data_IF_469680660793
#
_entry.id   IF_469680660793
#
_cell.length_a   1.000
_cell.length_b   1.000
_cell.length_c   1.000
_cell.angle_alpha   90.00
_cell.angle_beta   90.00
_cell.angle_gamma   90.00
#
_symmetry.space_group_name_H-M   'P 1'
#
loop_
_entity.id
_entity.type
_entity.pdbx_description
1 polymer ?
#
# COMPACT_ATOMS: atom_id res chain seq x y z
N UNK A 1 -27.68 18.44 6.95
CA UNK A 1 -26.42 17.99 7.20
C UNK A 1 -25.94 18.50 5.85
N UNK A 2 -25.05 19.86 6.23
CA UNK A 2 -24.43 21.18 5.16
C UNK A 2 -23.48 20.15 4.77
N UNK A 3 -23.19 19.90 3.32
CA UNK A 3 -22.80 19.81 2.43
C UNK A 3 -21.20 20.28 2.71
N UNK A 4 -19.98 19.79 2.72
CA UNK A 4 -18.63 19.85 3.05
C UNK A 4 -17.75 19.30 1.64
N UNK A 5 -17.63 20.79 1.35
CA UNK A 5 -16.44 20.19 -0.07
C UNK A 5 -15.45 21.94 0.41
N UNK A 6 -14.15 20.56 -0.51
CA UNK A 6 -12.87 21.54 -0.06
C UNK A 6 -12.16 21.15 -1.41
N UNK A 7 -11.41 22.69 -2.15
CA UNK A 7 -10.84 22.63 -3.14
C UNK A 7 -9.48 22.31 -2.71
N UNK A 8 -8.44 22.01 -2.99
CA UNK A 8 -6.81 22.14 -2.59
C UNK A 8 -6.12 21.36 -4.26
N UNK A 9 -5.13 22.52 -4.02
CA UNK A 9 -3.77 22.48 -5.27
C UNK A 9 -2.72 22.34 -4.71
N UNK A 10 -2.80 21.67 -5.15
CA UNK A 10 -1.25 21.10 -4.55
C UNK A 10 -0.09 21.10 -5.50
N UNK A 11 -0.42 21.26 -6.20
CA UNK A 11 1.07 21.47 -7.65
C UNK A 11 0.37 22.13 -9.02
N UNK A 12 1.39 22.27 -9.28
CA UNK A 12 0.96 23.01 -11.07
C UNK A 12 0.17 22.28 -11.80
N UNK A 13 0.87 20.86 -11.81
CA UNK A 13 0.20 20.00 -12.11
C UNK A 13 -1.39 19.48 -12.11
N UNK A 14 -1.57 19.88 -10.82
CA UNK A 14 -2.95 19.11 -10.50
C UNK A 14 -3.52 19.25 -9.28
N UNK A 15 -4.94 19.30 -9.14
CA UNK A 15 -5.53 19.18 -7.93
C UNK A 15 -6.57 18.45 -7.43
N UNK A 16 -7.20 18.37 -6.44
CA UNK A 16 -8.02 17.55 -5.42
C UNK A 16 -9.33 18.55 -4.71
N UNK A 17 -10.19 17.60 -4.92
CA UNK A 17 -11.71 17.98 -4.71
C UNK A 17 -12.42 16.78 -3.52
N UNK A 18 -12.89 17.37 -2.56
CA UNK A 18 -13.37 16.30 -1.59
C UNK A 18 -14.71 17.10 -0.99
N UNK A 19 -15.67 15.85 -1.71
CA UNK A 19 -16.68 16.76 -1.57
C UNK A 19 -17.83 15.33 -0.92
N UNK A 20 -18.87 15.61 -0.09
CA UNK A 20 -20.15 14.38 0.62
C UNK A 20 -21.72 14.99 0.27
N UNK A 21 -21.95 13.62 -0.73
CA UNK A 21 -23.29 14.06 -1.00
C UNK A 21 -23.82 14.85 -2.47
N UNK A 22 -22.33 14.79 -3.35
CA UNK A 22 -22.70 15.36 -4.93
C UNK A 22 -21.89 16.58 -4.91
N UNK A 23 -21.73 16.99 -5.91
CA UNK A 23 -21.10 18.48 -6.31
C UNK A 23 -21.84 19.84 -6.56
N UNK A 24 -21.70 20.98 -5.45
CA UNK A 24 -22.31 22.20 -5.77
C UNK A 24 -21.88 22.75 -6.77
N UNK A 25 -22.76 23.38 -7.29
CA UNK A 25 -22.56 24.60 -8.53
C UNK A 25 -21.35 25.59 -8.16
N UNK A 26 -20.94 26.12 -6.83
CA UNK A 26 -20.01 26.66 -6.57
C UNK A 26 -18.65 25.86 -7.06
N UNK A 27 -18.45 24.91 -6.47
CA UNK A 27 -17.26 23.73 -6.78
C UNK A 27 -17.36 23.44 -7.78
N UNK A 28 -18.11 23.19 -8.66
CA UNK A 28 -18.11 23.03 -10.11
C UNK A 28 -17.37 23.94 -11.12
N UNK A 29 -17.85 25.46 -10.13
CA UNK A 29 -17.33 26.45 -11.28
C UNK A 29 -15.98 26.97 -10.83
N UNK A 30 -15.27 26.69 -9.63
CA UNK A 30 -14.06 26.07 -9.05
C UNK A 30 -13.07 25.26 -9.51
N UNK A 31 -13.85 24.12 -10.09
CA UNK A 31 -13.30 22.97 -10.81
C UNK A 31 -12.48 23.34 -11.91
N UNK A 32 -13.65 24.36 -12.79
CA UNK A 32 -13.44 24.98 -14.31
C UNK A 32 -12.42 25.50 -14.60
N UNK A 33 -12.21 26.89 -13.34
CA UNK A 33 -11.15 27.19 -13.07
C UNK A 33 -9.71 27.06 -12.34
N UNK A 34 -9.70 26.14 -11.86
CA UNK A 34 -8.36 25.32 -11.49
C UNK A 34 -8.36 24.63 -12.83
N UNK A 35 -8.70 23.57 -13.80
CA UNK A 35 -8.70 23.10 -14.94
C UNK A 35 -7.85 24.30 -15.45
N UNK A 36 -8.60 25.38 -15.96
CA UNK A 36 -8.03 26.34 -16.43
C UNK A 36 -6.38 26.64 -16.47
N UNK A 37 -6.38 26.37 -15.13
CA UNK A 37 -4.76 26.50 -14.68
C UNK A 37 -4.20 25.87 -15.37
N UNK A 38 -4.64 24.41 -15.65
CA UNK A 38 -3.76 23.45 -15.78
C UNK A 38 -3.47 23.43 -17.77
N UNK A 39 -4.04 24.64 -18.28
CA UNK A 39 -3.80 24.77 -19.50
C UNK A 39 -5.08 24.27 -20.54
N UNK A 40 -5.33 25.00 -21.37
CA UNK A 40 -6.59 25.15 -22.50
C UNK A 40 -6.58 23.06 -23.10
N UNK A 41 -7.55 22.72 -23.11
CA UNK A 41 -7.78 21.08 -24.02
C UNK A 41 -6.45 20.35 -23.38
N UNK A 42 -6.06 20.26 -22.31
CA UNK A 42 -5.05 19.33 -21.58
C UNK A 42 -5.48 18.01 -21.33
N UNK A 43 -4.99 17.16 -21.72
CA UNK A 43 -5.58 15.97 -21.46
C UNK A 43 -5.23 15.64 -19.60
N UNK A 44 -6.54 15.08 -18.87
CA UNK A 44 -6.20 14.89 -17.83
C UNK A 44 -6.53 13.68 -17.23
N UNK A 45 -5.79 13.14 -16.11
CA UNK A 45 -6.56 12.08 -15.39
C UNK A 45 -6.92 12.21 -14.36
N UNK A 46 -8.69 11.69 -14.20
CA UNK A 46 -9.58 11.94 -13.14
C UNK A 46 -9.97 10.58 -11.76
N UNK A 47 -9.41 10.36 -10.99
CA UNK A 47 -9.29 9.79 -10.14
C UNK A 47 -9.95 9.92 -8.65
N UNK A 48 -10.77 9.08 -8.40
CA UNK A 48 -11.64 8.72 -7.07
C UNK A 48 -10.87 8.05 -6.34
N UNK A 49 -10.99 8.33 -4.80
CA UNK A 49 -10.39 7.28 -3.44
C UNK A 49 -10.95 6.11 -3.28
N UNK A 50 -11.80 6.23 -3.63
CA UNK A 50 -12.08 4.32 -3.85
C UNK A 50 -11.99 3.71 -5.20
N UNK A 51 -10.91 4.28 -6.03
CA UNK A 51 -10.15 3.54 -6.67
C UNK A 51 -10.78 3.63 -8.28
N UNK A 52 -11.28 4.14 -8.32
CA UNK A 52 -12.02 4.59 -9.87
C UNK A 52 -11.36 5.55 -10.68
N UNK A 53 -11.32 5.25 -12.20
CA UNK A 53 -10.43 6.08 -12.61
C UNK A 53 -10.36 6.80 -14.10
N UNK A 54 -11.06 7.77 -14.28
CA UNK A 54 -11.09 8.02 -16.58
C UNK A 54 -9.39 8.82 -16.52
N UNK A 55 -9.49 8.43 -18.01
CA UNK A 55 -8.12 8.55 -18.40
C UNK A 55 -8.68 9.77 -19.29
N UNK A 56 -7.37 10.40 -20.28
CA UNK A 56 -7.77 11.41 -21.22
C UNK A 56 -9.31 12.21 -21.85
N UNK A 57 -9.49 12.70 -20.08
CA UNK A 57 -10.78 13.62 -19.55
C UNK A 57 -9.64 15.34 -20.31
N UNK A 58 -10.41 15.55 -21.84
CA UNK A 58 -10.75 16.57 -22.24
C UNK A 58 -11.46 17.65 -21.92
N UNK A 59 -11.14 18.91 -21.26
CA UNK A 59 -12.25 19.95 -21.15
C UNK A 59 -13.04 20.09 -19.90
N UNK A 60 -12.84 21.40 -19.43
CA UNK A 60 -13.73 21.73 -17.99
C UNK A 60 -14.78 21.11 -17.65
N UNK A 61 -15.83 20.86 -18.59
CA UNK A 61 -17.06 20.23 -17.79
C UNK A 61 -17.18 18.65 -18.11
N UNK A 62 -15.79 18.20 -18.95
CA UNK A 62 -15.92 16.69 -18.62
C UNK A 62 -15.33 16.18 -17.87
N UNK A 63 -14.17 16.80 -17.40
CA UNK A 63 -13.83 16.84 -16.22
C UNK A 63 -15.04 17.25 -14.62
N UNK A 64 -16.02 18.03 -14.55
CA UNK A 64 -16.59 18.41 -13.24
C UNK A 64 -17.66 17.31 -13.55
N UNK A 65 -18.38 16.46 -14.39
CA UNK A 65 -18.73 15.57 -15.19
C UNK A 65 -18.44 14.05 -14.41
N UNK A 66 -16.87 14.47 -14.82
CA UNK A 66 -16.25 13.04 -13.87
C UNK A 66 -16.39 12.63 -12.43
N UNK A 67 -15.95 14.48 -12.07
CA UNK A 67 -15.81 14.12 -10.76
C UNK A 67 -17.37 14.19 -10.19
N UNK A 68 -18.15 14.50 -10.57
CA UNK A 68 -19.70 14.47 -9.88
C UNK A 68 -20.40 13.12 -10.56
N UNK A 69 -19.67 12.15 -10.89
CA UNK A 69 -20.16 10.77 -11.41
C UNK A 69 -19.45 10.16 -10.28
N UNK A 70 -18.22 10.46 -8.87
CA UNK A 70 -17.31 10.04 -8.11
C UNK A 70 -17.85 10.25 -7.10
N UNK A 71 -18.22 11.51 -6.99
CA UNK A 71 -18.88 12.17 -5.68
C UNK A 71 -20.35 11.69 -5.12
N UNK A 72 -20.89 10.67 -6.15
CA UNK A 72 -22.64 10.28 -5.86
C UNK A 72 -22.54 9.62 -5.10
N UNK A 73 -23.48 10.25 -3.65
CA UNK A 73 -23.78 9.26 -2.85
C UNK A 73 -22.91 9.15 -1.74
N UNK A 74 -21.83 9.17 -1.32
CA UNK A 74 -20.37 9.37 -0.19
C UNK A 74 -19.48 10.30 -0.78
N UNK A 75 -18.99 10.31 0.49
CA UNK A 75 -17.91 11.44 0.64
C UNK A 75 -16.68 10.70 -0.09
N UNK A 76 -16.44 11.68 -0.72
CA UNK A 76 -14.50 10.98 -2.06
C UNK A 76 -14.24 12.03 -2.04
N UNK A 77 -13.00 11.67 -2.14
CA UNK A 77 -11.57 12.84 -2.34
C UNK A 77 -11.46 12.08 -4.13
N UNK A 78 -11.63 13.10 -5.03
CA UNK A 78 -11.44 13.23 -6.43
C UNK A 78 -9.45 14.00 -6.90
N UNK A 79 -8.91 13.14 -7.25
CA UNK A 79 -7.82 13.78 -7.46
C UNK A 79 -7.55 14.27 -9.21
N UNK A 80 -7.38 15.13 -10.04
CA UNK A 80 -6.81 15.56 -11.16
C UNK A 80 -6.19 15.93 -11.48
N UNK A 81 -5.44 15.98 -12.49
CA UNK A 81 -3.46 15.65 -12.81
C UNK A 81 -3.30 15.65 -14.66
N UNK A 82 -2.72 16.39 -14.81
CA UNK A 82 -1.93 16.94 -15.98
C UNK A 82 -1.29 15.22 -16.65
N UNK A 83 -2.00 15.00 -18.00
CA UNK A 83 -1.01 14.11 -19.23
C UNK A 83 0.05 15.01 -19.61
N UNK A 84 1.26 14.53 -19.75
CA UNK A 84 2.51 15.14 -20.33
C UNK A 84 2.44 14.07 -21.31
N UNK A 85 2.04 14.12 -22.59
CA UNK A 85 2.26 13.79 -23.75
C UNK A 85 1.59 12.48 -24.34
N UNK A 86 1.49 12.17 -25.83
CA UNK A 86 0.65 11.37 -26.16
C UNK A 86 0.99 9.65 -26.23
N UNK A 87 2.32 9.47 -25.41
CA UNK A 87 2.90 7.96 -25.32
C UNK A 87 3.20 8.50 -23.25
N UNK A 88 1.90 8.65 -22.96
CA UNK A 88 1.45 8.53 -21.19
C UNK A 88 3.10 7.80 -20.76
N UNK A 89 4.10 8.18 -20.30
CA UNK A 89 4.60 7.82 -19.08
C UNK A 89 3.38 8.00 -17.64
N UNK A 90 3.19 7.20 -18.07
CA UNK A 90 1.98 6.77 -16.59
C UNK A 90 2.75 6.52 -15.50
N UNK A 91 2.97 7.43 -14.93
CA UNK A 91 3.11 7.93 -13.44
C UNK A 91 2.37 7.07 -12.80
N UNK A 92 2.53 5.75 -12.32
CA UNK A 92 2.05 4.81 -11.46
C UNK A 92 1.37 5.18 -10.62
N UNK A 93 1.48 6.84 -10.12
CA UNK A 93 0.54 6.91 -8.58
C UNK A 93 -0.04 5.71 -8.19
N UNK A 94 0.36 4.40 -7.59
CA UNK A 94 -0.64 3.41 -7.15
C UNK A 94 -1.48 4.03 -5.61
N UNK A 95 -2.78 4.72 -6.22
CA UNK A 95 -3.74 4.96 -5.22
C UNK A 95 -3.79 3.91 -4.33
N UNK A 96 -3.07 3.04 -3.76
CA UNK A 96 -4.04 2.55 -2.80
C UNK A 96 -4.50 3.21 -1.86
N UNK A 97 -5.21 2.77 -0.80
CA UNK A 97 -5.91 3.59 0.11
C UNK A 97 -5.07 4.12 1.59
N UNK A 98 -5.49 5.23 1.66
CA UNK A 98 -5.31 5.96 2.77
C UNK A 98 -3.95 5.63 3.59
N UNK A 99 -3.27 6.48 3.59
CA UNK A 99 -1.77 6.04 4.42
C UNK A 99 -0.56 5.14 4.26
N UNK A 100 -0.64 5.31 2.61
CA UNK A 100 0.52 4.76 1.75
C UNK A 100 1.79 6.47 1.37
N UNK A 101 2.59 6.17 2.19
CA UNK A 101 3.82 7.26 1.94
C UNK A 101 4.34 7.22 0.41
N UNK A 102 4.29 8.09 -0.28
CA UNK A 102 4.98 8.42 -1.40
C UNK A 102 6.37 7.98 -1.51
N UNK A 103 6.78 7.24 -2.62
CA UNK A 103 8.27 7.47 -2.35
C UNK A 103 9.36 8.60 -2.51
N UNK A 104 10.27 8.53 -1.94
CA UNK A 104 10.89 10.01 -2.02
C UNK A 104 11.79 10.02 -2.33
N UNK A 105 12.73 8.51 -2.00
CA UNK A 105 13.89 8.81 -2.55
C UNK A 105 14.04 8.71 -4.05
N UNK A 106 15.50 8.60 -4.70
CA UNK A 106 15.18 8.80 -5.93
C UNK A 106 15.89 6.93 -6.65
N UNK A 107 16.14 6.52 -5.89
CA UNK A 107 15.77 4.95 -6.24
C UNK A 107 14.65 4.14 -5.93
N UNK A 108 13.48 5.15 -5.21
CA UNK A 108 12.35 4.49 -4.98
C UNK A 108 11.65 5.00 -6.05
N UNK A 109 11.51 6.30 -6.44
CA UNK A 109 10.94 6.85 -7.90
C UNK A 109 11.50 6.27 -9.09
N UNK A 110 12.64 5.68 -9.49
CA UNK A 110 13.00 5.01 -10.32
C UNK A 110 12.68 3.70 -10.59
N UNK A 111 12.67 3.17 -9.39
CA UNK A 111 12.29 1.59 -9.33
C UNK A 111 10.42 1.78 -9.63
N UNK A 112 9.27 2.83 -8.90
CA UNK A 112 8.03 2.55 -9.45
C UNK A 112 8.17 3.23 -10.79
N UNK A 113 8.83 4.30 -11.41
CA UNK A 113 8.70 4.33 -13.11
C UNK A 113 9.10 3.39 -13.76
N UNK A 114 9.97 1.95 -14.04
CA UNK A 114 10.31 0.89 -13.96
C UNK A 114 8.79 0.19 -13.82
N UNK A 115 8.31 0.01 -13.25
CA UNK A 115 7.10 -1.11 -12.81
C UNK A 115 6.31 -0.41 -13.66
N UNK A 116 5.62 0.69 -13.79
CA UNK A 116 4.58 1.60 -14.13
C UNK A 116 4.63 1.66 -15.99
N UNK A 117 5.98 1.91 -16.26
CA UNK A 117 6.04 1.53 -18.16
C UNK A 117 6.00 0.44 -18.38
N UNK A 118 6.03 -0.68 -17.88
CA UNK A 118 6.05 -2.31 -18.07
C UNK A 118 4.28 -2.44 -18.15
N UNK A 119 3.67 -2.00 -17.56
CA UNK A 119 2.44 -1.83 -17.37
C UNK A 119 1.55 -1.53 -18.46
N UNK A 120 1.66 -0.15 -18.48
CA UNK A 120 1.11 0.17 -19.97
C UNK A 120 1.15 -0.51 -21.36
N UNK A 121 2.12 -1.62 -21.39
CA UNK A 121 2.55 -2.19 -22.50
C UNK A 121 1.48 -3.64 -22.03
N UNK A 122 1.03 -3.81 -21.19
CA UNK A 122 0.44 -5.08 -20.99
C UNK A 122 -1.49 -4.79 -20.63
N UNK A 123 -1.85 -3.95 -21.17
CA UNK A 123 -3.37 -3.64 -21.49
C UNK A 123 -4.19 -4.08 -22.26
N UNK A 124 -4.36 -5.43 -22.58
CA UNK A 124 -5.38 -6.18 -23.48
C UNK A 124 -6.37 -6.51 -22.50
N UNK A 125 -7.80 -5.65 -22.34
CA UNK A 125 -9.10 -5.40 -21.66
C UNK A 125 -9.87 -7.05 -21.60
N UNK A 126 -9.69 -7.33 -22.88
CA UNK A 126 -10.37 -8.95 -23.33
C UNK A 126 -10.14 -10.11 -22.56
N UNK A 127 -8.84 -10.72 -22.00
CA UNK A 127 -8.56 -11.70 -20.71
C UNK A 127 -9.11 -11.88 -19.63
N UNK A 128 -9.25 -10.28 -18.79
CA UNK A 128 -9.15 -10.03 -17.46
C UNK A 128 -11.13 -11.13 -17.50
N UNK A 129 -11.79 -10.27 -18.44
CA UNK A 129 -13.67 -10.40 -17.87
C UNK A 129 -14.03 -12.01 -17.58
N UNK A 130 -13.15 -12.85 -18.26
CA UNK A 130 -13.41 -14.27 -18.31
C UNK A 130 -13.30 -14.87 -16.82
N UNK A 131 -11.39 -14.62 -16.27
CA UNK A 131 -11.05 -14.70 -15.69
C UNK A 131 -11.77 -14.23 -13.97
N UNK A 132 -12.21 -13.17 -14.23
CA UNK A 132 -13.10 -12.96 -12.65
C UNK A 132 -14.36 -13.40 -12.76
N UNK A 133 -15.08 -14.18 -13.71
CA UNK A 133 -16.21 -14.88 -13.38
C UNK A 133 -16.00 -16.31 -12.68
N UNK A 134 -14.75 -16.50 -13.24
CA UNK A 134 -14.28 -18.01 -13.09
C UNK A 134 -13.62 -18.03 -11.68
N UNK A 135 -13.63 -16.96 -11.00
CA UNK A 135 -12.79 -16.62 -9.71
C UNK A 135 -14.29 -16.58 -8.56
N UNK A 136 -15.08 -16.06 -9.26
CA UNK A 136 -16.22 -15.73 -8.47
C UNK A 136 -16.82 -16.99 -8.01
N UNK A 137 -17.28 -17.89 -9.23
CA UNK A 137 -17.45 -19.21 -9.13
C UNK A 137 -16.63 -19.73 -8.02
N UNK A 138 -15.09 -19.93 -8.14
CA UNK A 138 -14.26 -20.94 -7.67
C UNK A 138 -13.34 -20.11 -7.01
N UNK A 139 -13.33 -19.67 -5.83
CA UNK A 139 -12.55 -18.63 -4.93
C UNK A 139 -11.03 -19.56 -4.50
N UNK A 140 -11.21 -20.83 -4.73
CA UNK A 140 -9.94 -21.81 -4.48
C UNK A 140 -8.96 -21.93 -4.97
N UNK A 141 -9.51 -21.62 -6.74
CA UNK A 141 -8.65 -21.60 -7.77
C UNK A 141 -7.80 -19.94 -7.59
N UNK A 142 -8.16 -18.93 -6.96
CA UNK A 142 -7.89 -17.67 -6.67
C UNK A 142 -6.59 -18.23 -5.69
N UNK A 143 -7.08 -18.60 -4.87
CA UNK A 143 -6.07 -18.63 -3.76
C UNK A 143 -5.07 -19.72 -4.13
N UNK A 144 -5.01 -20.93 -4.88
CA UNK A 144 -3.98 -21.92 -5.44
C UNK A 144 -2.79 -20.53 -6.81
N UNK A 145 -3.62 -19.87 -7.25
CA UNK A 145 -3.08 -18.94 -7.93
C UNK A 145 -2.21 -17.97 -7.36
N UNK A 146 -2.49 -17.27 -6.08
CA UNK A 146 -1.79 -16.58 -5.09
C UNK A 146 -0.58 -17.65 -4.61
N UNK A 147 -0.66 -18.60 -4.52
CA UNK A 147 0.02 -19.85 -3.81
C UNK A 147 0.91 -19.90 -4.62
N UNK A 148 1.01 -19.97 -5.52
CA UNK A 148 2.17 -20.45 -6.36
C UNK A 148 2.69 -18.91 -7.06
N UNK A 149 2.34 -18.20 -7.44
CA UNK A 149 2.71 -16.81 -7.21
C UNK A 149 3.60 -16.26 -6.20
N UNK A 150 3.15 -16.38 -4.77
CA UNK A 150 4.03 -16.63 -3.56
C UNK A 150 5.44 -17.70 -3.96
N UNK A 151 5.14 -18.83 -4.16
CA UNK A 151 6.27 -19.56 -4.19
C UNK A 151 6.83 -19.46 -5.17
N UNK A 152 6.67 -18.69 -6.71
CA UNK A 152 7.40 -18.24 -7.56
C UNK A 152 8.49 -17.14 -7.20
N UNK A 153 8.15 -16.24 -6.47
CA UNK A 153 8.31 -15.15 -5.39
C UNK A 153 9.35 -15.91 -4.83
N UNK A 154 9.45 -16.68 -3.82
CA UNK A 154 10.12 -17.02 -2.61
C UNK A 154 11.33 -17.91 -3.67
N UNK A 155 11.60 -18.90 -4.63
CA UNK A 155 11.89 -19.13 -5.52
C UNK A 155 13.20 -18.34 -6.40
N UNK A 156 12.65 -16.91 -6.93
CA UNK A 156 13.12 -15.98 -7.39
C UNK A 156 13.97 -15.53 -6.56
N UNK A 157 13.78 -15.50 -5.68
CA UNK A 157 14.18 -14.46 -4.30
C UNK A 157 15.54 -15.12 -3.74
N UNK A 158 15.55 -16.06 -3.70
CA UNK A 158 16.59 -17.51 -3.43
C UNK A 158 18.14 -16.79 -3.52
N UNK A 159 18.76 -17.17 -2.47
CA UNK A 159 19.87 -16.55 -2.55
C UNK A 159 20.78 -16.69 -3.84
N UNK A 160 21.94 -16.02 -4.68
CA UNK A 160 22.18 -16.48 -5.78
C UNK A 160 23.74 -15.86 -5.64
N UNK A 161 25.21 -15.79 -5.10
CA UNK A 161 26.04 -15.11 -5.40
C UNK A 161 25.91 -14.24 -6.90
N UNK A 162 26.06 -12.82 -7.30
CA UNK A 162 26.06 -12.53 -8.59
C UNK A 162 27.15 -11.29 -8.58
N UNK A 163 27.92 -11.01 -9.60
CA UNK A 163 28.68 -9.50 -9.59
C UNK A 163 27.72 -8.47 -9.28
N UNK A 164 28.64 -7.37 -9.57
CA UNK A 164 27.87 -5.85 -9.72
C UNK A 164 26.84 -5.57 -10.68
N UNK A 165 27.45 -6.03 -11.90
CA UNK A 165 26.30 -5.87 -13.01
C UNK A 165 25.20 -7.03 -13.04
N UNK A 166 25.54 -8.02 -12.37
CA UNK A 166 24.57 -9.21 -12.88
C UNK A 166 23.30 -8.88 -11.51
N UNK A 167 23.84 -8.05 -11.12
CA UNK A 167 22.39 -7.62 -9.19
C UNK A 167 21.57 -6.43 -10.20
N UNK A 168 22.76 -5.74 -10.82
CA UNK A 168 21.74 -4.81 -11.47
C UNK A 168 20.62 -4.68 -12.96
N UNK A 169 21.34 -6.25 -13.47
CA UNK A 169 20.25 -6.69 -13.82
C UNK A 169 19.72 -7.71 -13.41
N UNK A 170 19.77 -8.29 -12.47
CA UNK A 170 18.88 -9.26 -11.59
C UNK A 170 17.82 -7.88 -11.40
N UNK A 171 17.95 -6.91 -10.53
CA UNK A 171 16.67 -5.95 -10.18
C UNK A 171 15.91 -5.29 -11.07
N UNK A 172 16.58 -4.61 -12.28
CA UNK A 172 15.75 -4.49 -13.45
C UNK A 172 14.98 -5.02 -13.61
N UNK A 173 15.26 -6.92 -13.82
CA UNK A 173 14.01 -8.04 -14.52
C UNK A 173 13.19 -8.06 -13.07
N UNK A 174 13.60 -8.13 -12.15
CA UNK A 174 12.33 -8.12 -11.10
C UNK A 174 11.43 -6.67 -10.75
N UNK A 175 11.50 -5.52 -10.84
CA UNK A 175 10.96 -4.48 -11.11
C UNK A 175 10.30 -4.40 -12.47
N UNK A 176 10.99 -5.07 -13.84
CA UNK A 176 10.51 -4.23 -14.87
C UNK A 176 9.12 -5.99 -15.28
N UNK A 177 9.87 -7.00 -15.22
CA UNK A 177 9.17 -8.11 -15.46
C UNK A 177 7.97 -8.76 -13.95
N UNK A 178 8.65 -8.93 -13.67
CA UNK A 178 8.15 -9.65 -12.32
C UNK A 178 7.34 -8.81 -11.60
N UNK A 179 7.61 -8.09 -10.85
CA UNK A 179 6.64 -7.02 -10.42
C UNK A 179 5.39 -6.88 -11.39
N UNK A 180 5.53 -6.12 -12.70
CA UNK A 180 4.48 -6.13 -13.66
C UNK A 180 3.34 -7.43 -14.01
N UNK A 181 4.25 -8.59 -13.72
CA UNK A 181 3.30 -9.81 -14.16
C UNK A 181 1.90 -10.13 -12.96
N UNK A 182 2.75 -9.72 -11.68
CA UNK A 182 2.03 -9.61 -10.41
C UNK A 182 0.89 -8.93 -10.69
N UNK A 183 1.55 -7.88 -10.86
CA UNK A 183 0.41 -6.80 -10.88
C UNK A 183 -0.73 -7.21 -12.26
N UNK A 184 -0.49 -7.47 -12.89
CA UNK A 184 -1.51 -7.68 -13.89
C UNK A 184 -2.48 -8.90 -13.59
N UNK A 185 -1.77 -9.80 -12.65
CA UNK A 185 -1.55 -11.29 -12.82
C UNK A 185 -3.57 -11.27 -11.46
N UNK A 186 -2.92 -10.67 -10.90
CA UNK A 186 -4.14 -10.92 -9.12
C UNK A 186 -5.29 -10.17 -8.98
N UNK A 187 -5.34 -8.64 -9.96
CA UNK A 187 -6.21 -7.86 -9.91
C UNK A 187 -7.89 -8.64 -9.84
N UNK A 188 -7.90 -9.55 -10.37
CA UNK A 188 -9.03 -10.21 -11.13
C UNK A 188 -9.94 -10.78 -9.96
N UNK A 189 -8.87 -11.05 -8.46
CA UNK A 189 -9.64 -12.01 -7.43
C UNK A 189 -10.18 -10.67 -6.80
N UNK A 190 -9.56 -9.26 -6.76
CA UNK A 190 -9.85 -7.81 -6.05
C UNK A 190 -11.17 -7.65 -6.74
N UNK A 191 -11.26 -7.55 -7.81
CA UNK A 191 -12.46 -7.19 -8.79
C UNK A 191 -14.00 -8.09 -8.27
N UNK A 192 -13.68 -9.69 -8.36
CA UNK A 192 -14.55 -10.43 -8.19
C UNK A 192 -15.02 -10.33 -6.48
N UNK A 193 -13.69 -9.93 -5.71
CA UNK A 193 -14.52 -10.20 -4.23
C UNK A 193 -15.19 -8.47 -4.17
N UNK A 194 -14.88 -7.27 -4.65
CA UNK A 194 -15.82 -6.22 -4.96
C UNK A 194 -17.26 -6.40 -5.35
N UNK A 195 -16.94 -7.11 -6.47
CA UNK A 195 -18.76 -7.29 -7.36
C UNK A 195 -19.30 -8.64 -6.66
N UNK A 196 -18.66 -9.29 -5.72
CA UNK A 196 -19.80 -10.37 -4.84
C UNK A 196 -19.78 -9.68 -3.43
N UNK A 197 -19.10 -8.36 -2.87
CA UNK A 197 -19.73 -7.60 -2.01
C UNK A 197 -20.83 -6.74 -2.74
N UNK A 198 -20.94 -6.43 -3.59
CA UNK A 198 -22.44 -5.57 -4.42
C UNK A 198 -23.63 -6.50 -4.61
N UNK A 199 -23.31 -7.64 -5.28
CA UNK A 199 -24.79 -8.55 -5.07
C UNK A 199 -24.96 -8.52 -4.11
N UNK A 200 -23.98 -9.03 -2.74
CA UNK A 200 -24.63 -8.96 -1.71
C UNK A 200 -25.41 -7.54 -1.08
N UNK A 201 -24.71 -6.35 -1.37
CA UNK A 201 -25.51 -5.66 -0.70
C UNK A 201 -26.41 -5.41 -1.75
N UNK A 202 -27.04 -5.00 -2.99
CA UNK A 202 -27.97 -5.45 -3.68
C UNK A 202 -29.34 -6.55 -3.37
N UNK A 203 -28.65 -8.04 -2.74
CA UNK A 203 -29.92 -8.83 -2.36
C UNK A 203 -30.28 -8.30 -0.94
N UNK A 204 -29.51 -7.82 -0.09
CA UNK A 204 -29.47 -7.27 0.72
C UNK A 204 -30.45 -5.90 1.32
N UNK A 205 -30.29 -5.16 0.03
CA UNK A 205 -30.90 -3.77 -0.04
C UNK A 205 -31.01 -3.12 1.21
N UNK A 206 -32.00 -2.11 1.38
CA UNK A 206 -31.33 -1.05 2.67
C UNK A 206 -31.16 -1.87 3.94
N UNK A 207 -30.95 -3.29 4.17
CA UNK A 207 -30.55 -3.99 5.63
C UNK A 207 -29.55 -4.26 5.64
N UNK A 208 -28.50 -3.83 4.38
CA UNK A 208 -26.77 -3.67 4.71
C UNK A 208 -26.03 -2.53 5.25
N UNK A 209 -26.30 -2.34 6.77
CA UNK A 209 -25.10 -1.70 6.74
C UNK A 209 -23.40 -1.68 6.62
N UNK A 210 -23.03 -0.58 6.84
CA UNK A 210 -21.45 -0.70 6.28
C UNK A 210 -20.78 -1.79 7.45
N UNK A 211 -20.68 -1.05 8.37
CA UNK A 211 -20.58 -2.06 9.85
C UNK A 211 -20.57 -3.21 9.69
N UNK A 212 -22.09 -3.81 9.46
CA UNK A 212 -22.30 -5.44 9.12
C UNK A 212 -21.46 -5.89 8.11
N UNK A 213 -21.20 -5.30 6.86
CA UNK A 213 -20.29 -6.13 5.63
C UNK A 213 -18.89 -5.96 6.54
N UNK A 214 -18.99 -5.18 6.92
CA UNK A 214 -17.16 -4.47 7.69
C UNK A 214 -16.87 -6.27 8.49
N UNK A 215 -17.30 -6.36 9.48
CA UNK A 215 -17.64 -7.56 10.15
C UNK A 215 -17.50 -8.75 9.39
N UNK A 216 -18.34 -8.95 8.58
CA UNK A 216 -18.22 -10.46 7.46
C UNK A 216 -17.44 -10.35 6.49
N UNK A 217 -16.53 -9.06 6.38
CA UNK A 217 -15.56 -9.39 5.59
C UNK A 217 -13.57 -9.07 6.42
N UNK A 218 -13.94 -8.25 7.75
CA UNK A 218 -12.74 -9.00 8.64
C UNK A 218 -12.12 -10.23 8.58
N UNK A 219 -12.47 -11.12 7.94
CA UNK A 219 -12.31 -12.35 7.88
C UNK A 219 -11.00 -13.12 8.24
N UNK A 220 -10.01 -12.66 6.87
CA UNK A 220 -8.53 -13.22 7.05
C UNK A 220 -7.76 -11.65 6.71
N UNK A 221 -7.33 -10.61 7.25
CA UNK A 221 -6.14 -10.05 7.06
C UNK A 221 -4.98 -10.13 7.32
N UNK A 222 -3.53 -10.11 5.99
CA UNK A 222 -2.33 -10.06 6.62
C UNK A 222 -1.88 -9.55 7.86
N UNK A 223 -2.79 -8.28 7.87
CA UNK A 223 -1.98 -7.62 8.94
C UNK A 223 -2.87 -8.18 10.47
N UNK A 224 -3.67 -8.91 10.61
CA UNK A 224 -4.45 -9.34 11.78
C UNK A 224 -3.54 -10.21 12.03
N UNK A 225 -2.92 -11.17 11.46
CA UNK A 225 -1.78 -12.48 11.37
C UNK A 225 -0.92 -12.35 12.00
N UNK A 226 -0.14 -10.53 11.86
CA UNK A 226 0.69 -10.27 11.85
C UNK A 226 0.85 -9.84 13.34
N UNK A 227 -0.38 -9.36 13.65
CA UNK A 227 -0.72 -8.74 15.12
C UNK A 227 -0.73 -9.55 16.26
N UNK A 228 -1.90 -10.67 15.87
CA UNK A 228 -1.30 -12.10 16.89
C UNK A 228 -0.02 -12.93 16.66
N UNK A 229 0.67 -12.65 15.68
CA UNK A 229 1.94 -12.94 16.23
C UNK A 229 2.88 -12.04 16.91
N UNK A 230 2.39 -10.92 17.39
CA UNK A 230 3.56 -9.89 17.59
C UNK A 230 2.81 -10.14 18.98
N UNK A 231 1.72 -10.32 19.25
CA UNK A 231 0.96 -10.55 20.81
C UNK A 231 1.72 -11.70 21.05
N UNK A 232 1.47 -12.95 20.54
CA UNK A 232 2.38 -14.65 20.67
C UNK A 232 3.96 -13.88 21.09
N UNK A 233 4.78 -13.14 20.68
CA UNK A 233 5.85 -12.91 21.05
C UNK A 233 5.97 -12.33 22.39
N UNK A 234 5.27 -10.65 22.26
CA UNK A 234 4.67 -10.21 24.05
C UNK A 234 4.57 -11.22 24.95
N UNK A 235 3.57 -12.01 24.79
CA UNK A 235 3.59 -13.21 25.86
C UNK A 235 4.87 -13.82 26.34
N UNK A 236 5.63 -14.77 25.17
CA UNK A 236 6.28 -15.05 25.90
C UNK A 236 8.06 -14.41 26.09
N UNK A 237 7.63 -13.18 25.92
CA UNK A 237 8.70 -12.10 26.45
C UNK A 237 8.17 -11.62 27.77
N UNK A 238 6.85 -11.20 28.19
CA UNK A 238 6.41 -11.10 29.41
C UNK A 238 6.28 -12.59 30.63
N UNK A 239 6.76 -13.74 30.18
CA UNK A 239 7.54 -14.72 30.92
C UNK A 239 9.05 -14.42 31.45
N UNK A 240 10.20 -13.33 30.93
CA UNK A 240 11.07 -13.61 30.87
C UNK A 240 11.61 -12.20 31.32
N UNK A 241 11.87 -12.03 32.48
CA UNK A 241 12.06 -10.57 33.16
C UNK A 241 13.28 -9.68 32.45
N UNK A 242 14.66 -10.09 32.05
CA UNK A 242 15.59 -9.54 31.47
C UNK A 242 14.75 -9.03 29.87
N UNK A 243 14.10 -9.70 29.17
CA UNK A 243 13.40 -9.39 28.05
C UNK A 243 12.56 -8.17 28.51
N UNK A 244 11.72 -8.30 28.97
CA UNK A 244 11.40 -7.09 29.41
C UNK A 244 11.77 -5.97 29.91
N UNK A 245 12.44 -6.34 30.99
CA UNK A 245 13.93 -4.83 30.81
C UNK A 245 14.02 -4.57 29.98
N UNK A 246 14.91 -5.28 29.21
CA UNK A 246 15.51 -4.57 27.75
C UNK A 246 14.44 -3.81 26.76
N UNK A 247 13.38 -3.89 27.26
CA UNK A 247 12.10 -3.30 26.26
C UNK A 247 11.81 -1.94 26.99
N UNK A 248 12.47 -1.43 28.22
CA UNK A 248 12.44 -0.58 28.72
C UNK A 248 13.38 0.88 28.05
N UNK A 249 14.07 -0.11 27.35
CA UNK A 249 15.21 1.42 26.21
C UNK A 249 14.08 1.75 25.71
N UNK A 250 15.03 2.75 25.00
CA UNK A 250 13.88 3.26 23.43
C UNK A 250 14.30 2.56 22.33
N UNK A 251 13.30 2.38 21.90
CA UNK A 251 13.00 1.58 20.88
C UNK A 251 14.09 1.21 19.44
N UNK A 252 14.97 2.39 19.90
CA UNK A 252 16.52 3.17 18.68
C UNK A 252 17.50 2.48 19.22
N UNK A 253 17.29 2.19 20.89
CA UNK A 253 18.55 1.43 21.32
C UNK A 253 18.29 0.12 21.68
N UNK A 254 17.34 -0.86 21.35
CA UNK A 254 17.04 -1.60 21.23
C UNK A 254 16.95 -2.21 19.89
N UNK A 255 16.68 -1.81 18.71
CA UNK A 255 17.35 -1.96 17.38
C UNK A 255 18.71 -2.26 17.63
N UNK A 256 19.28 -0.92 17.84
CA UNK A 256 20.97 -1.29 17.99
C UNK A 256 21.16 -2.37 18.20
N UNK A 257 21.14 -2.62 19.79
CA UNK A 257 21.44 -4.03 20.37
C UNK A 257 21.06 -5.20 19.59
N UNK A 258 20.11 -5.09 18.89
CA UNK A 258 19.37 -6.79 18.18
C UNK A 258 20.24 -6.67 16.87
N UNK A 259 20.78 -5.71 16.12
CA UNK A 259 21.41 -5.84 15.37
C UNK A 259 22.83 -6.47 15.52
N UNK A 260 23.39 -6.47 17.19
CA UNK A 260 24.38 -6.90 17.34
C UNK A 260 24.16 -8.16 17.67
N UNK A 261 23.53 -8.54 18.28
CA UNK A 261 23.07 -9.90 19.06
C UNK A 261 22.84 -9.32 20.21
N UNK A 262 22.80 -8.30 20.41
CA UNK A 262 23.18 -8.08 22.37
C UNK A 262 22.11 -7.94 23.00
N UNK A 263 20.54 -8.62 22.28
CA UNK A 263 19.30 -8.27 23.54
C UNK A 263 19.46 -9.95 24.24
N UNK A 264 18.68 -9.84 25.15
CA UNK A 264 18.51 -11.34 25.77
C UNK A 264 17.42 -12.47 24.79
N UNK A 265 18.05 -14.02 24.77
CA UNK A 265 17.87 -14.82 23.68
C UNK A 265 16.22 -14.76 23.68
N UNK A 266 15.14 -14.62 24.62
CA UNK A 266 13.87 -14.80 24.36
C UNK A 266 13.44 -13.96 23.48
N UNK A 267 13.73 -12.54 23.32
CA UNK A 267 13.86 -11.17 22.86
C UNK A 267 14.52 -11.42 21.36
N UNK A 268 15.54 -11.68 21.32
CA UNK A 268 16.65 -11.93 20.26
C UNK A 268 16.14 -13.14 19.31
N UNK A 269 15.54 -14.25 19.76
CA UNK A 269 15.38 -15.65 18.80
C UNK A 269 14.00 -14.96 18.55
N UNK A 270 13.23 -14.11 19.22
CA UNK A 270 11.75 -14.11 18.91
C UNK A 270 11.81 -13.05 17.75
N UNK A 271 12.28 -12.03 17.83
CA UNK A 271 12.72 -11.27 16.90
C UNK A 271 13.23 -11.61 15.68
N UNK A 272 14.47 -12.56 15.49
CA UNK A 272 14.67 -13.27 14.48
C UNK A 272 13.66 -13.88 13.99
N UNK A 273 13.19 -14.61 14.26
CA UNK A 273 11.57 -15.25 13.85
C UNK A 273 10.41 -14.93 13.62
N UNK A 274 10.24 -13.76 14.11
CA UNK A 274 9.30 -12.30 13.41
C UNK A 274 9.34 -12.38 12.18
N UNK A 275 10.94 -11.83 11.95
CA UNK A 275 11.84 -10.76 11.00
C UNK A 275 12.11 -12.25 9.81
N UNK A 276 12.17 -13.15 10.26
CA UNK A 276 12.36 -14.22 9.03
C UNK A 276 11.14 -14.19 7.90
N UNK A 277 10.28 -13.85 8.38
CA UNK A 277 8.34 -14.16 7.95
C UNK A 277 7.82 -12.68 7.43
N UNK A 278 8.10 -11.53 8.09
CA UNK A 278 7.52 -10.25 8.24
C UNK A 278 8.56 -9.46 7.80
N UNK A 279 10.17 -9.37 8.35
CA UNK A 279 10.73 -8.74 8.09
C UNK A 279 11.06 -7.39 6.90
N UNK A 280 10.73 -8.33 5.41
CA UNK A 280 10.34 -7.80 4.37
C UNK A 280 10.03 -6.42 4.11
N UNK A 281 8.93 -6.38 4.78
CA UNK A 281 7.71 -5.07 5.47
C UNK A 281 8.64 -3.57 5.90
N UNK A 282 7.81 -2.71 5.82
CA UNK A 282 8.46 -1.22 6.19
C UNK A 282 7.60 -0.36 6.78
N UNK A 283 7.58 0.95 7.22
CA UNK A 283 6.57 2.10 7.27
C UNK A 283 6.54 2.56 6.24
N UNK A 284 7.21 2.85 4.85
CA UNK A 284 7.35 2.86 3.51
C UNK A 284 7.43 2.27 2.99
N UNK A 285 7.17 0.77 3.05
CA UNK A 285 7.64 -0.33 2.37
C UNK A 285 7.37 -0.33 0.57
N UNK A 286 6.75 0.73 -0.03
CA UNK A 286 6.83 0.91 -1.34
C UNK A 286 8.25 1.79 -2.01
N UNK A 287 8.55 2.51 -0.72
CA UNK A 287 9.65 2.84 -1.28
C UNK A 287 11.34 2.23 -1.34
N UNK A 288 11.80 1.58 -2.24
CA UNK A 288 12.74 0.84 -2.00
C UNK A 288 13.83 1.70 -1.70
N UNK A 289 14.17 2.91 -1.24
CA UNK A 289 14.85 3.93 -0.87
C UNK A 289 15.01 3.28 1.12
N UNK A 290 13.68 3.46 1.43
CA UNK A 290 13.77 3.45 2.90
C UNK A 290 13.95 1.74 3.69
N UNK A 291 14.45 1.97 4.51
CA UNK A 291 14.88 0.34 5.43
C UNK A 291 13.35 -0.38 5.77
N UNK A 292 13.93 -1.30 5.89
CA UNK A 292 12.97 -2.43 6.14
C UNK A 292 12.95 -3.10 7.45
N UNK A 293 12.12 -3.58 8.24
CA UNK A 293 11.60 -4.08 9.61
C UNK A 293 12.79 -4.58 9.71
N UNK A 294 13.76 -5.68 9.68
CA UNK A 294 14.74 -6.60 9.53
C UNK A 294 16.05 -5.98 9.78
N UNK A 295 16.28 -4.49 8.76
CA UNK A 295 17.35 -3.63 8.41
C UNK A 295 17.03 -2.51 9.66
N UNK A 296 15.97 -1.97 10.37
CA UNK A 296 15.32 -1.33 11.33
C UNK A 296 14.51 -1.46 11.84
N UNK A 297 14.72 -2.53 13.19
CA UNK A 297 13.82 -3.12 14.16
C UNK A 297 13.08 -1.84 14.69
N UNK A 298 12.98 -0.82 14.91
CA UNK A 298 12.61 0.30 16.10
C UNK A 298 11.00 0.37 15.73
N UNK A 299 10.21 0.68 14.91
CA UNK A 299 8.53 0.52 14.68
C UNK A 299 8.28 -0.48 15.28
N UNK A 300 8.96 -1.63 15.04
CA UNK A 300 8.33 -3.16 15.42
C UNK A 300 8.61 -3.47 17.35
N UNK A 301 9.86 -3.16 17.87
CA UNK A 301 10.48 -3.39 18.97
C UNK A 301 8.77 -2.00 19.49
N UNK A 302 8.86 -0.83 19.51
CA UNK A 302 7.85 -0.09 19.79
C UNK A 302 5.96 -1.01 20.05
N UNK A 303 5.84 -1.11 18.63
CA UNK A 303 4.84 -2.04 18.67
C UNK A 303 4.45 -3.13 19.59
N UNK A 304 5.49 -3.84 19.90
CA UNK A 304 5.89 -5.08 21.05
C UNK A 304 5.54 -4.28 22.16
N UNK A 305 6.52 -3.37 23.08
CA UNK A 305 6.45 -2.65 23.84
C UNK A 305 5.11 -2.06 24.38
N UNK A 306 4.26 -1.78 23.36
CA UNK A 306 2.96 -1.59 23.46
C UNK A 306 2.07 -2.36 23.49
N UNK A 307 2.20 -4.10 21.97
CA UNK A 307 1.80 -4.79 23.76
C UNK A 307 1.64 -5.45 24.54
N UNK A 308 2.89 -5.53 25.35
CA UNK A 308 3.37 -5.30 26.69
C UNK A 308 2.67 -5.37 28.25
N UNK A 309 2.23 -3.69 27.52
CA UNK A 309 1.35 -2.84 28.34
C UNK A 309 -0.01 -3.05 28.05
N UNK A 310 -0.79 -3.67 26.73
CA UNK A 310 -1.96 -3.60 26.81
C UNK A 310 -2.60 -5.35 27.12
N UNK A 311 -3.80 -4.80 28.20
CA UNK A 311 -4.53 -5.78 28.96
C UNK A 311 -5.18 -6.93 28.11
N UNK A 312 -5.90 -6.07 27.12
CA UNK A 312 -6.48 -7.39 26.04
C UNK A 312 -6.10 -7.93 25.02
N UNK A 313 -6.28 -8.81 24.94
CA UNK A 313 -5.42 -9.73 23.65
C UNK A 313 -6.41 -9.67 22.48
N UNK A 314 -5.89 -9.59 21.36
CA UNK A 314 -6.31 -9.22 20.10
C UNK A 314 -7.29 -10.25 19.60
N UNK A 315 -8.34 -9.67 19.26
CA UNK A 315 -9.10 -11.01 18.86
C UNK A 315 -8.71 -12.24 17.74
N UNK A 316 -8.61 -13.47 18.33
CA UNK A 316 -8.19 -14.36 17.26
C UNK A 316 -8.95 -14.66 16.13
N UNK A 317 -7.92 -14.71 14.76
CA UNK A 317 -8.67 -15.20 13.34
C UNK A 317 -9.64 -16.12 13.51
N UNK A 318 -10.14 -17.22 14.72
CA UNK A 318 -11.40 -18.18 15.04
C UNK A 318 -12.42 -17.36 15.30
N UNK A 319 -12.18 -16.77 16.44
CA UNK A 319 -13.22 -15.81 16.93
C UNK A 319 -13.99 -15.12 15.71
N UNK A 320 -13.13 -14.44 15.17
CA UNK A 320 -13.56 -13.05 13.98
C UNK A 320 -14.03 -14.17 12.75
N UNK A 321 -13.93 -15.37 12.34
CA UNK A 321 -14.32 -16.29 11.40
C UNK A 321 -16.13 -16.90 11.63
N UNK A 322 -16.28 -17.25 13.12
CA UNK A 322 -17.19 -17.56 13.98
C UNK A 322 -18.13 -16.09 13.55
N UNK A 323 -17.84 -14.94 14.11
CA UNK A 323 -18.27 -14.04 13.90
C UNK A 323 -19.12 -13.09 13.23
N UNK A 324 -18.20 -13.21 11.58
CA UNK A 324 -18.48 -13.32 10.43
C UNK A 324 -19.80 -14.34 10.09
N UNK A 325 -19.41 -15.32 10.50
CA UNK A 325 -20.32 -16.69 9.76
C UNK A 325 -21.96 -16.40 10.73
N UNK A 326 -21.71 -15.91 11.62
CA UNK A 326 -23.29 -15.46 12.79
C UNK A 326 -23.84 -14.39 11.98
N UNK A 327 -23.04 -13.07 11.74
CA UNK A 327 -23.50 -12.00 10.92
C UNK A 327 -23.71 -12.31 9.58
N UNK A 328 -23.44 -13.51 8.47
CA UNK A 328 -23.68 -13.90 7.17
C UNK A 328 -25.05 -14.42 8.08
N UNK A 329 -25.48 -15.35 8.44
CA UNK A 329 -26.58 -16.18 8.74
C UNK A 329 -27.59 -15.11 9.20
N UNK A 330 -27.37 -13.85 9.80
CA UNK A 330 -28.50 -12.53 10.59
C UNK A 330 -28.78 -11.66 9.51
N UNK A 331 -27.84 -11.22 8.34
CA UNK A 331 -28.61 -10.91 7.39
C UNK A 331 -29.28 -11.17 6.17
N UNK A 332 -28.71 -12.65 6.10
CA UNK A 332 -29.64 -13.48 5.07
C UNK A 332 -31.22 -13.90 5.41
N UNK A 333 -31.34 -13.63 7.03
CA UNK A 333 -32.60 -13.90 7.80
C UNK A 333 -33.32 -13.06 8.06
N UNK A 334 -32.91 -11.54 7.42
CA UNK A 334 -33.67 -10.43 7.34
C UNK A 334 -34.19 -9.84 5.96
N UNK A 335 -33.79 -10.80 5.13
CA UNK A 335 -34.50 -11.10 3.72
C UNK A 335 -35.48 -12.27 3.53
N UNK A 336 -36.40 -11.97 2.15
CA UNK A 336 -36.67 -13.09 1.71
C UNK A 336 -36.16 -14.30 0.87
N UNK A 337 -36.37 -15.74 1.37
CA UNK A 337 -35.89 -17.14 0.94
C UNK A 337 -34.83 -16.65 0.05
N UNK A 338 -35.25 -16.10 -1.18
CA UNK A 338 -34.29 -16.51 -2.66
C UNK A 338 -32.76 -15.61 -2.11
N UNK A 339 -33.24 -14.24 -2.22
CA UNK A 339 -32.51 -12.96 -1.47
C UNK A 339 -31.57 -13.59 -0.47
N UNK A 340 -32.23 -13.98 0.87
CA UNK A 340 -31.47 -14.47 1.94
C UNK A 340 -30.57 -15.48 1.35
N UNK A 341 -30.39 -16.79 0.20
CA UNK A 341 -29.59 -17.80 -0.33
C UNK A 341 -28.55 -16.79 -1.50
N UNK A 342 -29.00 -15.71 -2.06
CA UNK A 342 -27.87 -15.07 -2.63
C UNK A 342 -27.05 -14.11 -2.04
N UNK A 343 -26.95 -13.33 -0.76
CA UNK A 343 -26.85 -13.18 0.54
C UNK A 343 -25.86 -13.77 0.85
N UNK A 344 -25.99 -14.73 1.06
CA UNK A 344 -25.52 -15.90 1.98
C UNK A 344 -23.87 -16.44 1.14
N UNK A 345 -24.22 -16.62 -0.37
CA UNK A 345 -23.39 -17.17 -1.16
C UNK A 345 -22.66 -16.20 -2.16
N UNK A 346 -23.03 -14.76 -2.00
CA UNK A 346 -22.03 -13.48 -2.13
C UNK A 346 -21.14 -13.04 -1.20
N UNK A 347 -21.52 -13.26 0.78
CA UNK A 347 -20.94 -12.91 1.32
C UNK A 347 -19.49 -13.74 1.85
N UNK A 348 -20.21 -15.04 1.83
CA UNK A 348 -19.22 -16.38 2.18
C UNK A 348 -18.05 -16.30 0.75
N UNK A 349 -18.23 -16.07 -0.28
CA UNK A 349 -18.05 -15.69 -1.34
C UNK A 349 -16.67 -14.59 -1.26
N UNK A 350 -17.37 -13.75 -1.20
CA UNK A 350 -16.50 -12.30 -1.03
C UNK A 350 -15.97 -12.11 0.48
N UNK A 351 -16.19 -12.60 1.35
CA UNK A 351 -14.93 -13.09 2.81
C UNK A 351 -13.86 -14.31 2.22
N UNK A 352 -13.92 -15.04 1.30
CA UNK A 352 -12.73 -15.76 0.97
C UNK A 352 -11.63 -14.85 0.00
N UNK A 353 -12.43 -13.90 -0.72
CA UNK A 353 -11.64 -13.29 -1.59
C UNK A 353 -11.30 -11.80 -0.70
N UNK A 354 -11.63 -11.74 0.58
CA UNK A 354 -11.13 -10.07 1.03
C UNK A 354 -9.93 -10.07 1.47
N UNK A 355 -9.70 -11.50 1.57
CA UNK A 355 -7.92 -11.94 2.07
C UNK A 355 -6.81 -11.76 0.65
N UNK A 356 -7.49 -11.97 -0.09
CA UNK A 356 -6.60 -11.59 -1.30
C UNK A 356 -6.34 -10.50 -2.13
N UNK A 357 -7.33 -9.69 -1.21
CA UNK A 357 -6.79 -7.84 -1.54
C UNK A 357 -5.73 -7.22 -1.08
N UNK A 358 -4.96 -7.73 -0.49
CA UNK A 358 -3.62 -7.51 0.65
C UNK A 358 -2.55 -8.55 -0.16
N UNK A 359 -2.77 -9.20 -0.98
CA UNK A 359 -1.57 -10.27 -1.59
C UNK A 359 -0.79 -9.48 -2.66
N UNK A 360 -1.43 -8.61 -3.39
CA UNK A 360 -0.69 -8.21 -4.78
C UNK A 360 0.41 -7.11 -3.73
N UNK A 361 -0.14 -5.97 -3.05
CA UNK A 361 0.76 -5.66 -2.57
C UNK A 361 1.81 -6.11 -1.44
N UNK A 362 1.19 -6.86 -0.80
CA UNK A 362 2.58 -8.20 0.09
C UNK A 362 3.44 -8.89 -0.90
N UNK A 363 3.04 -9.53 -2.13
CA UNK A 363 4.15 -10.06 -2.95
C UNK A 363 4.68 -8.86 -3.87
N UNK A 364 4.88 -7.60 -3.85
CA UNK A 364 5.15 -6.54 -4.20
C UNK A 364 6.44 -6.18 -3.45
N UNK A 365 5.73 -5.92 -2.06
CA UNK A 365 6.87 -5.99 -1.04
C UNK A 365 8.30 -6.49 -0.89
N UNK A 366 7.94 -7.69 -0.79
CA UNK A 366 8.53 -8.77 -1.13
C UNK A 366 9.64 -8.47 -2.30
N UNK A 367 9.23 -8.42 -3.60
CA UNK A 367 10.08 -8.26 -4.34
C UNK A 367 11.08 -6.64 -4.12
N UNK A 368 10.37 -5.87 -3.99
CA UNK A 368 10.86 -4.61 -3.61
C UNK A 368 11.99 -4.47 -3.01
N UNK A 369 11.89 -5.11 -1.44
CA UNK A 369 12.90 -6.09 -0.35
C UNK A 369 14.07 -6.72 -0.76
N UNK A 370 13.57 -7.51 -2.06
CA UNK A 370 14.72 -8.25 -2.54
C UNK A 370 15.74 -7.35 -3.65
N UNK A 371 15.01 -6.35 -3.97
CA UNK A 371 15.71 -5.58 -4.94
C UNK A 371 16.69 -4.68 -4.32
N UNK A 372 16.03 -3.94 -2.93
CA UNK A 372 16.85 -3.29 -1.81
C UNK A 372 18.07 -4.10 -1.63
N UNK A 373 18.07 -5.31 -1.17
CA UNK A 373 19.30 -6.04 -0.83
C UNK A 373 20.28 -6.58 -1.39
N UNK A 374 19.86 -6.31 -3.20
CA UNK A 374 20.66 -6.73 -4.13
C UNK A 374 21.64 -4.86 -4.06
N UNK A 375 20.22 -3.92 -4.17
CA UNK A 375 20.98 -2.48 -4.02
C UNK A 375 22.18 -2.39 -3.06
N UNK A 376 21.55 -3.14 -1.80
CA UNK A 376 22.64 -2.94 -0.98
C UNK A 376 24.08 -3.33 -1.00
N UNK A 377 24.26 -4.30 -1.64
CA UNK A 377 25.72 -4.90 -1.53
C UNK A 377 26.27 -4.00 -3.33
N UNK A 378 25.37 -3.78 -3.78
CA UNK A 378 26.27 -2.83 -4.87
C UNK A 378 26.32 -1.82 -3.93
N UNK A 379 25.66 -1.09 -3.20
CA UNK A 379 25.96 -0.14 -2.41
C UNK A 379 27.63 -0.22 -1.75
N UNK A 380 28.19 -1.29 -1.19
CA UNK A 380 28.96 -1.80 -0.43
C UNK A 380 30.09 -2.40 -1.80
N UNK A 381 29.75 -2.41 -2.68
CA UNK A 381 30.89 -2.72 -3.81
C UNK A 381 31.12 -1.31 -4.36
N UNK A 382 30.39 -0.22 -4.54
CA UNK A 382 30.57 1.25 -5.17
C UNK A 382 31.55 1.86 -4.11
N UNK A 383 31.38 1.89 -2.64
CA UNK A 383 32.19 2.23 -1.67
C UNK A 383 33.58 1.86 -1.34
N UNK A 384 33.87 0.11 -1.52
CA UNK A 384 34.81 -0.47 -2.06
C UNK A 384 35.71 -0.14 -2.95
N UNK A 385 34.72 0.54 -3.99
CA UNK A 385 35.98 0.56 -5.39
C UNK A 385 35.71 2.32 -5.10
N UNK A 386 35.52 3.54 -4.06
CA UNK A 386 36.11 4.48 -3.85
C UNK A 386 34.92 5.26 -4.51
N UNK A 387 33.37 4.93 -4.94
CA UNK A 387 32.63 5.67 -5.80
C UNK A 387 31.91 6.74 -4.83
N UNK A 388 31.62 6.02 -3.86
CA UNK A 388 30.57 6.44 -2.36
C UNK A 388 31.32 6.35 -1.06
N UNK A 389 30.87 7.47 -0.34
CA UNK A 389 31.05 7.36 1.33
C UNK A 389 30.69 6.58 2.28
N UNK A 390 29.40 6.38 1.63
CA UNK A 390 28.26 5.06 2.65
C UNK A 390 27.72 4.20 1.47
N UNK A 391 27.69 2.75 1.69
CA UNK A 391 26.59 2.08 1.30
C UNK A 391 25.38 2.32 1.01
N UNK A 392 24.78 3.30 1.69
CA UNK A 392 22.98 3.66 1.81
C UNK A 392 23.28 4.63 0.57
N UNK A 393 24.17 5.50 0.14
CA UNK A 393 23.80 6.60 -0.33
C UNK A 393 23.60 6.06 -2.08
N UNK A 394 23.88 4.72 -1.58
CA UNK A 394 22.96 3.81 -3.31
C UNK A 394 21.66 4.11 -3.80
N UNK A 395 20.54 4.46 -2.26
CA UNK A 395 19.46 4.81 -2.72
C UNK A 395 19.16 6.53 -2.51
N UNK A 396 19.85 6.83 -3.00
CA UNK A 396 20.03 8.81 -3.58
C UNK A 396 20.09 8.57 -5.26
N UNK A 397 20.46 7.59 -6.06
CA UNK A 397 20.88 7.06 -7.09
C UNK A 397 19.85 6.89 -7.77
N UNK A 398 19.54 6.77 -9.01
CA UNK A 398 18.96 6.28 -10.03
C UNK A 398 19.57 4.95 -10.68
N UNK A 399 19.05 3.91 -11.62
CA UNK A 399 19.81 2.48 -12.08
C UNK A 399 20.77 3.06 -13.34
N UNK A 400 20.51 4.11 -13.74
CA UNK A 400 21.42 4.82 -14.92
C UNK A 400 22.85 5.05 -14.06
N UNK A 401 22.96 6.24 -13.09
CA UNK A 401 23.73 6.70 -12.62
C UNK A 401 24.57 5.41 -12.00
N UNK A 402 24.09 4.24 -11.28
CA UNK A 402 24.92 3.31 -10.70
C UNK A 402 25.40 2.39 -11.71
N UNK A 403 25.09 2.49 -13.21
CA UNK A 403 25.75 2.12 -13.88
C UNK A 403 26.70 2.49 -14.76
N UNK A 404 26.55 4.07 -14.64
CA UNK A 404 28.02 5.25 -15.01
C UNK A 404 29.24 4.85 -14.58
N UNK A 405 30.36 5.04 -14.97
CA UNK A 405 31.74 4.79 -15.01
C UNK A 405 31.80 6.39 -14.39
N UNK A 406 32.32 6.64 -12.87
CA UNK A 406 32.78 7.82 -12.27
C UNK A 406 32.53 8.04 -10.92
N UNK A 407 32.96 9.32 -10.27
CA UNK A 407 32.44 9.19 -8.92
C UNK A 407 31.38 9.94 -8.77
N UNK A 408 30.33 9.28 -7.73
CA UNK A 408 28.96 9.44 -7.78
C UNK A 408 28.36 10.30 -6.86
N UNK A 409 29.38 11.14 -5.71
CA UNK A 409 29.42 11.57 -4.33
C UNK A 409 28.75 13.00 -4.66
N UNK A 410 28.82 13.68 -5.77
CA UNK A 410 27.77 14.87 -6.56
C UNK A 410 27.19 14.83 -6.36
N UNK A 411 26.42 13.87 -7.29
CA UNK A 411 25.27 13.48 -7.39
C UNK A 411 24.48 12.98 -6.43
N UNK A 412 24.97 12.31 -5.40
CA UNK A 412 24.43 11.88 -4.48
C UNK A 412 24.19 13.01 -3.20
N UNK A 413 25.35 13.94 -3.10
CA UNK A 413 24.83 15.04 -2.13
C UNK A 413 23.89 16.11 -2.56
N UNK A 414 23.39 16.21 -3.68
CA UNK A 414 23.12 17.14 -4.49
C UNK A 414 21.46 16.44 -3.87
N UNK A 415 21.07 15.26 -4.65
CA UNK A 415 19.72 14.63 -4.39
C UNK A 415 19.19 14.30 -3.13
N UNK A 416 20.51 14.07 -2.10
CA UNK A 416 20.05 13.97 -0.46
C UNK A 416 19.75 15.35 -0.25
N UNK A 417 20.38 16.42 -0.46
CA UNK A 417 19.82 17.69 -0.10
C UNK A 417 18.48 18.05 -0.41
N UNK A 418 18.11 17.88 -1.61
CA UNK A 418 16.53 17.98 -1.91
C UNK A 418 15.69 16.70 -1.16
N UNK A 419 16.25 15.93 -0.97
CA UNK A 419 15.13 14.61 -0.50
C UNK A 419 15.20 15.29 1.27
N UNK A 420 16.19 15.80 1.90
CA UNK A 420 15.80 16.73 3.14
C UNK A 420 14.88 17.67 3.29
N UNK A 421 15.12 18.31 2.41
CA UNK A 421 14.39 19.43 2.02
C UNK A 421 12.67 18.97 1.71
N UNK A 422 12.43 18.26 1.14
CA UNK A 422 11.05 17.44 0.42
C UNK A 422 10.65 16.76 2.10
N UNK A 423 11.01 16.14 2.68
CA UNK A 423 10.76 15.46 4.11
C UNK A 423 10.33 16.87 5.00
N UNK A 424 11.15 18.26 4.80
CA UNK A 424 10.95 19.01 5.77
C UNK A 424 9.33 20.12 5.21
N UNK A 425 9.23 19.51 3.83
CA UNK A 425 8.14 20.70 2.66
C UNK A 425 6.67 19.79 3.03
N UNK A 426 6.91 18.40 4.01
CA UNK A 426 5.11 17.81 3.65
C UNK A 426 5.10 18.50 5.12
N UNK A 427 3.94 19.05 4.93
CA UNK A 427 3.13 19.44 6.17
C UNK A 427 2.24 18.40 6.52
N UNK A 428 1.71 18.24 7.74
CA UNK A 428 0.83 17.21 7.86
C UNK A 428 -0.62 16.90 7.19
N UNK A 429 -1.13 15.99 6.38
CA UNK A 429 -1.91 15.85 5.99
C UNK A 429 -3.47 15.18 7.50
N UNK A 430 -4.49 15.87 6.82
CA UNK A 430 -4.65 16.95 7.93
C UNK A 430 -5.09 16.00 9.42
N UNK A 431 -4.89 17.19 10.39
CA UNK A 431 -5.27 17.35 11.77
C UNK A 431 -6.75 16.77 12.02
N UNK A 432 -6.21 15.77 13.61
CA UNK A 432 -7.60 15.01 13.45
C UNK A 432 -8.68 16.58 14.34
N UNK A 433 -9.41 16.45 14.30
CA UNK A 433 -10.81 17.49 14.78
C UNK A 433 -10.74 17.72 16.51
N UNK A 434 -9.45 17.07 17.25
CA UNK A 434 -9.32 17.58 18.94
C UNK A 434 -8.56 18.21 19.71
N UNK A 435 -7.64 18.57 18.21
CA UNK A 435 -6.48 19.55 19.11
C UNK A 435 -6.50 21.08 18.72
N UNK A 436 -8.05 21.19 18.55
CA UNK A 436 -7.86 22.55 18.46
C UNK A 436 -9.00 23.33 19.80
N UNK A 437 -8.43 23.10 21.10
CA UNK A 437 -8.40 23.77 22.20
C UNK A 437 -8.38 25.49 21.88
N UNK A 438 -10.30 25.68 21.92
CA UNK A 438 -10.51 27.24 21.67
C UNK A 438 -9.80 28.04 23.01
N UNK A 439 -9.12 29.04 22.51
CA UNK A 439 -8.41 30.19 23.21
C UNK A 439 -9.37 31.61 22.44
N UNK A 440 -10.31 31.64 23.13
CA UNK A 440 -11.19 33.17 23.50
C UNK A 440 -10.18 33.99 23.89
N UNK A 441 -10.28 34.66 23.00
CA UNK A 441 -9.99 36.20 23.79
C UNK A 441 -10.31 37.40 22.56
N UNK A 442 -11.69 37.92 23.23
CA UNK A 442 -12.24 39.20 23.48
C UNK A 442 -12.87 39.80 22.40
#
# INVERSE_FOLDING_TARGET
MSAWVELEQFDTDGFCVTATGGLPAEIAAELRTAYARLGADVPVAVRSSSGEISLDVVGADAVVDAVRRYCAGEQRTVAVQRMNGPTAHVDFRLSLARGVPEPTTPMGLDGLRLIGTSLSELIDGRRSRFRALSVAVAPSSAHRRVRRASARVTTLLGAATRSTAARLDFVERLLRTEATALLHRLPAASAAGVALTDLARKALGKTAHHSDLQTVLRGHDLTAELDLELWALAERVRTDEESVRALDDSPETVAARYRVGALPAVLQDGLVEFFGQHGHRGVTELDLGTPRWSEDPAPIVAVLADHLRATDAPEGLAARAEAAERKIAELAARVGLVRGRIARFALGRARKLAALRETPKYLLVRILAAARRELRMVGAELVAADRLDAPTDVFFLDLRDVRSQGDLRTIVAERRATYELELRRRVPWPIQPDELTVEQAS
#
